data_IF_104215054833
#
_entry.id   IF_104215054833
#
_cell.length_a   1.000
_cell.length_b   1.000
_cell.length_c   1.000
_cell.angle_alpha   90.00
_cell.angle_beta   90.00
_cell.angle_gamma   90.00
#
_symmetry.space_group_name_H-M   'P 1'
#
loop_
_entity.id
_entity.type
_entity.pdbx_description
1 polymer ?
#
# COMPACT_ATOMS: atom_id res chain seq x y z
N UNK A 1 -5.26 4.26 -12.87
CA UNK A 1 -5.86 3.06 -14.15
C UNK A 1 -4.77 3.22 -14.91
N UNK A 2 -4.16 2.01 -15.46
CA UNK A 2 -3.23 1.79 -16.25
C UNK A 2 -3.98 1.15 -17.70
N UNK A 3 -3.23 2.07 -18.58
CA UNK A 3 -3.35 1.77 -19.93
C UNK A 3 -2.40 1.30 -20.75
N UNK A 4 -1.49 0.76 -19.90
CA UNK A 4 -0.39 -0.05 -20.74
C UNK A 4 -0.80 -1.48 -21.19
N UNK A 5 -0.33 -1.77 -22.70
CA UNK A 5 -0.72 -3.05 -23.00
C UNK A 5 -0.05 -3.62 -22.36
N UNK A 6 -0.04 -5.40 -22.54
CA UNK A 6 0.40 -6.25 -21.48
C UNK A 6 1.69 -6.15 -22.30
N UNK A 7 1.99 -6.25 -23.31
CA UNK A 7 2.94 -6.91 -24.29
C UNK A 7 4.15 -5.36 -24.01
N UNK A 8 3.83 -4.45 -23.22
CA UNK A 8 4.54 -2.85 -23.25
C UNK A 8 4.94 -3.13 -21.53
N UNK A 9 4.75 -4.29 -20.72
CA UNK A 9 4.96 -4.15 -19.65
C UNK A 9 6.23 -4.70 -18.80
N UNK A 10 6.75 -4.43 -17.90
CA UNK A 10 8.12 -5.04 -17.35
C UNK A 10 7.25 -6.38 -16.80
N UNK A 11 8.46 -7.47 -17.15
CA UNK A 11 7.99 -8.85 -17.22
C UNK A 11 7.48 -9.44 -15.63
N UNK A 12 7.79 -8.73 -14.13
CA UNK A 12 7.22 -9.03 -13.14
C UNK A 12 6.14 -8.35 -12.93
N UNK A 13 5.73 -7.01 -13.97
CA UNK A 13 4.29 -6.65 -13.62
C UNK A 13 3.41 -7.29 -15.07
N UNK A 14 3.54 -7.83 -15.40
CA UNK A 14 2.61 -9.11 -16.83
C UNK A 14 2.74 -9.95 -15.74
N UNK A 15 3.37 -10.73 -14.96
CA UNK A 15 3.29 -12.10 -14.43
C UNK A 15 1.85 -11.42 -12.84
N UNK A 16 2.28 -10.41 -12.51
CA UNK A 16 1.15 -10.19 -11.51
C UNK A 16 0.17 -10.06 -11.99
N UNK A 17 -0.38 -9.44 -13.32
CA UNK A 17 -1.47 -9.36 -13.67
C UNK A 17 -2.15 -10.90 -14.28
N UNK A 18 -1.22 -11.63 -14.80
CA UNK A 18 -1.95 -13.05 -15.48
C UNK A 18 -1.38 -13.85 -14.04
N UNK A 19 -1.41 -14.02 -13.22
CA UNK A 19 -1.32 -14.66 -12.13
C UNK A 19 -2.54 -14.08 -10.71
N UNK A 20 -2.96 -12.54 -11.30
CA UNK A 20 -4.29 -12.36 -10.80
C UNK A 20 -4.05 -11.06 -9.40
N UNK A 21 -4.40 -10.62 -8.82
CA UNK A 21 -4.22 -9.86 -7.58
C UNK A 21 -3.84 -10.63 -6.41
N UNK A 22 -2.51 -10.07 -5.35
CA UNK A 22 -1.79 -10.77 -4.84
C UNK A 22 -2.42 -10.04 -3.36
N UNK A 23 -2.95 -10.99 -2.42
CA UNK A 23 -3.64 -10.23 -0.49
C UNK A 23 -2.25 -9.99 -0.22
N UNK A 24 -2.23 -8.65 0.73
CA UNK A 24 -1.55 -8.22 1.84
C UNK A 24 -2.34 -9.30 3.20
N UNK A 25 -1.45 -10.24 3.44
CA UNK A 25 -1.42 -10.10 4.44
C UNK A 25 -1.19 -9.75 5.95
N UNK A 26 -0.23 -9.53 5.90
CA UNK A 26 0.87 -8.50 6.96
C UNK A 26 1.35 -7.14 6.46
N UNK A 27 1.51 -6.38 7.04
CA UNK A 27 2.05 -5.04 7.07
C UNK A 27 2.70 -4.09 8.04
N UNK A 28 4.26 -4.08 7.82
CA UNK A 28 5.15 -3.19 9.45
C UNK A 28 5.34 -1.77 9.07
N UNK A 29 5.04 -1.20 9.74
CA UNK A 29 5.66 0.37 9.31
C UNK A 29 7.14 0.65 9.72
N UNK A 30 8.07 1.10 9.06
CA UNK A 30 9.28 1.68 9.89
C UNK A 30 9.81 3.03 9.43
N UNK A 31 10.65 3.20 10.02
CA UNK A 31 11.31 4.70 11.13
C UNK A 31 11.42 5.25 9.77
N UNK A 32 11.59 4.88 8.33
CA UNK A 32 12.57 5.06 7.38
C UNK A 32 11.17 5.72 6.23
N UNK A 33 9.88 5.50 6.72
CA UNK A 33 8.99 6.12 6.02
C UNK A 33 8.54 5.17 4.77
N UNK A 34 9.29 3.57 4.92
CA UNK A 34 8.64 2.45 4.09
C UNK A 34 8.05 1.73 4.98
N UNK A 35 7.44 0.43 3.83
CA UNK A 35 6.44 -0.04 5.00
C UNK A 35 7.15 -1.65 3.86
N UNK A 36 6.98 -2.75 5.31
CA UNK A 36 7.33 -3.88 4.28
C UNK A 36 5.90 -4.62 4.80
N UNK A 37 5.62 -5.48 3.70
CA UNK A 37 4.13 -6.20 3.41
C UNK A 37 4.55 -7.61 2.49
N UNK A 38 4.15 -8.19 3.48
CA UNK A 38 3.86 -9.83 3.11
C UNK A 38 2.81 -9.71 2.66
N UNK A 39 2.69 -10.39 1.16
CA UNK A 39 1.89 -11.36 0.93
C UNK A 39 1.33 -12.46 0.73
N UNK A 40 0.53 -12.74 0.29
CA UNK A 40 0.23 -14.47 0.37
C UNK A 40 0.62 -15.35 -0.50
N UNK A 41 1.35 -15.13 -1.34
CA UNK A 41 2.06 -15.96 -2.33
C UNK A 41 3.90 -16.27 -1.37
N UNK A 42 3.98 -15.47 -0.16
CA UNK A 42 5.31 -15.71 0.48
C UNK A 42 6.17 -14.62 -0.30
N UNK A 43 5.64 -13.75 -0.71
CA UNK A 43 6.60 -12.39 -0.84
C UNK A 43 6.60 -11.57 -0.22
N UNK A 44 7.83 -11.18 0.53
CA UNK A 44 7.94 -9.61 1.30
C UNK A 44 8.90 -8.46 0.46
N UNK A 45 8.27 -7.60 0.51
CA UNK A 45 8.67 -6.48 -0.40
C UNK A 45 8.18 -5.18 0.24
N UNK A 46 9.06 -4.23 0.06
CA UNK A 46 9.79 -2.80 0.50
C UNK A 46 8.83 -1.94 -0.28
N UNK A 47 7.87 -1.11 0.45
CA UNK A 47 7.03 0.40 -0.13
C UNK A 47 7.74 1.35 0.18
N UNK A 48 8.77 2.08 -0.41
CA UNK A 48 9.12 3.65 0.12
C UNK A 48 8.08 4.25 0.36
N UNK A 49 7.51 5.22 0.77
CA UNK A 49 7.16 6.41 0.92
C UNK A 49 7.28 7.72 1.13
N UNK A 50 8.85 7.68 1.09
CA UNK A 50 9.77 9.06 1.78
C UNK A 50 9.27 9.92 0.75
N UNK A 51 9.66 10.00 -0.67
CA UNK A 51 9.08 10.93 -1.21
C UNK A 51 7.33 11.12 -1.40
N UNK A 52 6.85 10.33 -1.20
CA UNK A 52 5.79 10.31 -1.64
C UNK A 52 4.14 10.96 -0.40
N UNK A 53 4.98 12.22 0.79
CA UNK A 53 4.23 12.13 1.90
C UNK A 53 3.65 13.83 1.11
N UNK A 54 3.17 14.02 0.41
CA UNK A 54 2.41 15.29 -0.08
C UNK A 54 0.88 14.61 0.31
N UNK A 55 0.36 16.28 -0.19
CA UNK A 55 -1.18 16.00 -0.66
C UNK A 55 -2.04 15.35 0.44
N UNK A 56 -2.66 14.29 0.19
CA UNK A 56 -3.70 13.82 1.26
C UNK A 56 -2.79 12.67 1.96
N UNK A 57 -1.58 12.48 1.90
CA UNK A 57 -0.45 11.61 2.44
C UNK A 57 0.03 12.43 3.25
N UNK A 58 0.25 14.13 3.29
CA UNK A 58 0.72 14.82 4.23
C UNK A 58 1.06 14.56 5.84
N UNK A 59 -0.24 14.03 6.18
CA UNK A 59 -0.25 13.61 7.75
C UNK A 59 0.84 12.46 8.25
N UNK A 60 0.93 11.74 7.13
CA UNK A 60 2.06 10.37 7.67
C UNK A 60 3.48 11.00 7.90
N UNK A 61 3.73 12.29 7.57
CA UNK A 61 5.13 13.18 8.20
C UNK A 61 4.81 12.57 9.80
N UNK A 62 3.62 12.57 10.21
CA UNK A 62 3.61 12.47 11.56
C UNK A 62 4.22 11.16 12.02
N UNK A 63 5.57 10.44 12.61
CA UNK A 63 5.46 8.72 12.38
C UNK A 63 4.63 8.38 13.55
N UNK A 64 4.32 8.74 14.20
CA UNK A 64 2.86 8.05 15.45
C UNK A 64 1.77 7.69 14.11
N UNK A 65 1.58 9.12 13.35
CA UNK A 65 0.51 8.12 12.30
C UNK A 65 0.68 7.58 11.23
N UNK A 66 1.90 7.72 11.11
CA UNK A 66 2.41 6.58 9.94
C UNK A 66 2.21 5.02 10.32
N UNK A 67 3.09 4.87 12.04
CA UNK A 67 2.41 3.72 12.54
C UNK A 67 1.35 2.84 12.50
N UNK A 68 0.21 3.90 12.22
CA UNK A 68 -1.28 3.58 12.25
C UNK A 68 -1.69 2.88 11.53
N UNK A 69 -0.68 2.25 10.45
CA UNK A 69 -1.19 1.62 9.33
C UNK A 69 -1.57 0.33 9.10
N UNK A 70 -2.53 0.11 8.43
CA UNK A 70 -3.62 -1.37 8.52
C UNK A 70 -3.94 -1.55 7.38
N UNK A 71 -4.45 -2.93 7.56
CA UNK A 71 -5.17 -3.71 6.31
C UNK A 71 -6.43 -3.64 6.09
N UNK A 72 -7.18 -2.80 5.52
CA UNK A 72 -8.78 -2.19 5.31
C UNK A 72 -9.51 -4.02 4.94
N UNK A 73 -11.03 -3.76 4.92
CA UNK A 73 -12.01 -4.84 4.24
C UNK A 73 -11.19 -5.74 3.25
N UNK A 74 -10.93 -4.18 2.39
CA UNK A 74 -10.94 -4.77 1.19
C UNK A 74 -9.22 -4.84 0.70
N UNK A 75 -8.42 -5.32 1.70
CA UNK A 75 -7.54 -5.70 1.64
C UNK A 75 -6.44 -4.86 1.28
N UNK A 76 -6.68 -3.71 1.34
CA UNK A 76 -5.48 -2.04 0.83
C UNK A 76 -4.96 -1.94 2.08
N UNK A 77 -3.76 -1.41 1.45
CA UNK A 77 -3.04 -0.84 3.21
C UNK A 77 -3.97 1.11 3.27
N UNK A 78 -3.74 1.14 4.82
CA UNK A 78 -4.75 2.24 4.85
C UNK A 78 -4.40 2.82 6.40
N UNK A 79 -4.85 3.70 6.10
CA UNK A 79 -5.00 4.98 7.34
C UNK A 79 -6.32 5.61 7.93
N UNK A 80 -6.36 5.69 9.15
CA UNK A 80 -7.64 6.81 9.38
C UNK A 80 -7.29 8.07 9.74
N UNK A 81 -7.76 9.19 9.17
CA UNK A 81 -6.92 10.30 9.55
C UNK A 81 -7.23 10.82 11.02
N UNK A 82 -8.34 10.29 11.89
CA UNK A 82 -8.90 10.40 13.02
C UNK A 82 -9.82 9.64 12.96
N UNK A 83 -8.59 8.36 14.45
CA UNK A 83 -9.30 7.43 14.40
C UNK A 83 -10.73 7.49 15.90
N UNK A 84 -11.04 8.34 16.33
CA UNK A 84 -12.34 8.44 16.66
C UNK A 84 -13.81 8.91 15.99
N UNK A 85 -13.12 9.05 14.55
CA UNK A 85 -14.24 8.76 13.27
C UNK A 85 -14.73 7.86 12.87
N UNK A 86 -15.78 7.16 12.67
CA UNK A 86 -16.16 6.09 11.80
C UNK A 86 -15.75 6.20 10.23
N UNK A 87 -14.91 5.37 9.50
CA UNK A 87 -14.61 5.79 8.30
C UNK A 87 -15.25 4.92 7.70
N UNK A 88 -16.38 3.98 7.99
CA UNK A 88 -17.33 3.31 7.07
C UNK A 88 -18.33 4.37 7.41
N UNK A 89 -18.95 5.53 7.68
CA UNK A 89 -19.61 6.75 7.66
C UNK A 89 -19.28 7.65 7.11
N UNK A 90 -17.83 7.68 8.09
CA UNK A 90 -17.01 9.04 6.87
C UNK A 90 -16.13 8.59 5.95
N UNK A 91 -16.34 8.51 5.18
CA UNK A 91 -15.18 7.75 4.14
C UNK A 91 -13.89 8.16 3.97
N UNK A 92 -14.21 10.02 3.59
CA UNK A 92 -13.02 10.92 3.30
C UNK A 92 -12.30 11.14 4.77
N UNK A 93 -12.71 10.11 6.07
CA UNK A 93 -11.30 9.90 6.60
C UNK A 93 -10.38 9.09 6.65
N UNK A 94 -10.82 7.93 6.24
CA UNK A 94 -9.63 6.68 5.53
C UNK A 94 -8.92 7.59 4.39
N UNK A 95 -7.66 7.35 3.99
CA UNK A 95 -6.51 7.60 3.50
C UNK A 95 -6.23 5.89 2.65
N UNK A 96 -6.54 5.65 1.68
CA UNK A 96 -5.20 4.39 1.66
C UNK A 96 -4.88 3.72 0.20
N UNK A 97 -3.79 2.68 0.21
CA UNK A 97 -3.54 2.79 -1.14
C UNK A 97 -3.41 1.36 -1.75
N UNK A 98 -4.09 1.13 -2.93
CA UNK A 98 -4.26 0.30 -3.72
C UNK A 98 -3.30 -1.06 -3.55
N UNK A 99 -3.50 -2.51 -3.49
CA UNK A 99 -2.61 -3.45 -2.98
C UNK A 99 -2.12 -3.21 -4.19
N UNK A 100 -2.88 -3.54 -6.03
CA UNK A 100 -2.00 -3.61 -7.14
C UNK A 100 -1.06 -2.70 -7.30
N UNK A 101 -1.33 -1.23 -6.71
CA UNK A 101 -0.18 -0.31 -7.29
C UNK A 101 0.67 -0.92 -6.40
N UNK A 102 0.57 -1.05 -4.85
CA UNK A 102 1.79 -1.08 -3.99
C UNK A 102 2.46 -2.12 -4.14
N UNK A 103 1.81 -3.52 -4.85
CA UNK A 103 2.46 -4.47 -5.59
C UNK A 103 3.45 -4.18 -6.56
N UNK A 104 3.19 -3.69 -7.58
CA UNK A 104 3.80 -3.51 -8.83
C UNK A 104 4.77 -2.10 -8.39
N UNK A 105 5.01 -1.05 -7.05
CA UNK A 105 6.07 -0.21 -7.14
C UNK A 105 6.63 0.07 -5.99
N UNK A 106 6.22 -1.92 -5.42
CA UNK A 106 7.47 -1.97 -4.42
C UNK A 106 8.53 -3.05 -5.11
N UNK A 107 9.63 -2.70 -4.51
CA UNK A 107 10.73 -3.81 -4.23
C UNK A 107 10.57 -4.99 -3.57
N UNK A 108 11.51 -6.33 -3.73
CA UNK A 108 11.70 -7.44 -3.42
C UNK A 108 12.64 -7.32 -1.83
N UNK A 109 11.92 -7.54 -0.94
CA UNK A 109 12.95 -7.21 0.44
C UNK A 109 13.83 -8.66 0.29
N UNK A 110 15.54 -8.18 0.49
CA UNK A 110 16.23 -8.83 0.42
C UNK A 110 16.90 -9.65 1.83
#
# INVERSE_FOLDING_TARGET
VFLLKVENMPSEVKEYFEDGPKKIIKVIPRDDYSLIIYFENNEVRVYDMSDDLYGVFEILKDKNKFKEVFIDEHGNIAWDIDKSIDSNIHWNNRIDLCKDAVYINSVPKN
#
